data_IF_485928229728
#
_entry.id   IF_485928229728
#
_cell.length_a   1.000
_cell.length_b   1.000
_cell.length_c   1.000
_cell.angle_alpha   90.00
_cell.angle_beta   90.00
_cell.angle_gamma   90.00
#
_symmetry.space_group_name_H-M   'P 1'
#
loop_
_entity.id
_entity.type
_entity.pdbx_description
1 polymer ?
#
# COMPACT_ATOMS: atom_id res chain seq x y z
N UNK A 1 -35.93 -25.91 15.95
CA UNK A 1 -36.52 -25.93 16.81
C UNK A 1 -36.91 -24.95 17.90
N UNK A 2 -38.06 -24.50 17.62
CA UNK A 2 -38.83 -23.19 17.90
C UNK A 2 -39.05 -23.30 19.19
N UNK A 3 -38.01 -22.24 20.19
CA UNK A 3 -38.23 -22.38 21.64
C UNK A 3 -39.45 -20.88 21.59
N UNK A 4 -40.57 -21.56 21.61
CA UNK A 4 -41.94 -20.77 22.32
C UNK A 4 -41.40 -19.80 23.37
N UNK A 5 -41.47 -18.42 23.18
CA UNK A 5 -41.64 -17.35 24.29
C UNK A 5 -42.24 -18.11 25.59
N UNK A 6 -42.09 -18.86 26.38
CA UNK A 6 -42.88 -19.39 27.37
C UNK A 6 -43.08 -18.20 28.43
N UNK A 7 -43.81 -17.56 28.86
CA UNK A 7 -44.37 -16.87 30.12
C UNK A 7 -43.80 -17.36 31.11
N UNK A 8 -42.82 -16.87 31.76
CA UNK A 8 -42.49 -17.43 33.12
C UNK A 8 -42.37 -16.56 34.19
N UNK A 9 -43.69 -17.02 34.89
CA UNK A 9 -44.20 -16.53 35.88
C UNK A 9 -43.18 -15.76 37.02
N UNK A 10 -42.28 -16.08 37.09
CA UNK A 10 -40.90 -16.18 37.83
C UNK A 10 -40.00 -14.75 37.10
N UNK A 11 -39.89 -14.51 36.05
CA UNK A 11 -39.23 -13.46 35.40
C UNK A 11 -40.21 -12.30 34.90
N UNK A 12 -40.17 -11.44 35.94
CA UNK A 12 -41.47 -10.13 35.26
C UNK A 12 -40.80 -9.45 34.20
N UNK A 13 -39.23 -9.77 34.27
CA UNK A 13 -38.39 -8.69 33.42
C UNK A 13 -38.52 -9.88 31.60
N UNK A 14 -38.71 -10.70 31.74
CA UNK A 14 -38.57 -11.38 30.21
C UNK A 14 -38.78 -11.39 28.95
N UNK A 15 -40.43 -10.69 29.41
CA UNK A 15 -41.01 -10.06 28.10
C UNK A 15 -40.23 -8.45 27.80
N UNK A 16 -39.53 -7.52 28.66
CA UNK A 16 -38.57 -6.43 28.22
C UNK A 16 -37.46 -6.77 27.84
N UNK A 17 -36.61 -7.97 28.04
CA UNK A 17 -35.52 -8.52 27.71
C UNK A 17 -35.88 -8.92 26.25
N UNK A 18 -36.89 -9.75 26.10
CA UNK A 18 -37.08 -10.18 24.73
C UNK A 18 -37.25 -8.75 24.03
N UNK A 19 -37.70 -8.16 24.06
CA UNK A 19 -38.21 -7.18 23.23
C UNK A 19 -36.75 -5.99 23.07
N UNK A 20 -35.79 -6.27 24.25
CA UNK A 20 -34.72 -5.27 24.00
C UNK A 20 -33.63 -6.50 23.17
N UNK A 21 -34.00 -7.70 23.44
CA UNK A 21 -32.71 -8.37 22.78
C UNK A 21 -33.20 -8.73 21.23
N UNK A 22 -34.40 -8.66 20.95
CA UNK A 22 -35.13 -8.06 19.41
C UNK A 22 -34.59 -7.10 18.79
N UNK A 23 -34.78 -6.24 19.84
CA UNK A 23 -34.15 -4.75 18.98
C UNK A 23 -32.57 -4.64 19.02
N UNK A 24 -31.65 -5.32 19.73
CA UNK A 24 -30.41 -5.35 19.47
C UNK A 24 -30.11 -6.32 18.52
N UNK A 25 -30.69 -7.32 17.80
CA UNK A 25 -30.50 -8.12 16.99
C UNK A 25 -31.32 -7.40 15.87
N UNK A 26 -32.29 -6.12 15.64
CA UNK A 26 -32.25 -5.74 14.47
C UNK A 26 -31.51 -4.44 13.93
N UNK A 27 -30.80 -3.97 15.37
CA UNK A 27 -29.99 -3.02 15.00
C UNK A 27 -28.34 -3.72 14.89
N UNK A 28 -28.00 -4.84 15.12
CA UNK A 28 -26.82 -5.47 15.32
C UNK A 28 -27.32 -6.23 12.93
N UNK A 29 -28.32 -6.41 12.66
CA UNK A 29 -28.67 -6.83 11.26
C UNK A 29 -28.47 -5.84 10.73
N UNK A 30 -28.82 -4.20 10.87
CA UNK A 30 -28.79 -3.46 9.63
C UNK A 30 -27.22 -3.01 10.10
N UNK A 31 -26.64 -2.90 10.99
CA UNK A 31 -25.40 -2.50 11.25
C UNK A 31 -24.51 -3.19 10.34
N UNK A 32 -24.65 -4.60 10.40
CA UNK A 32 -23.56 -5.47 9.31
C UNK A 32 -24.25 -5.30 8.11
N UNK A 33 -25.53 -5.19 7.73
CA UNK A 33 -25.63 -4.89 6.31
C UNK A 33 -25.08 -3.39 5.89
N UNK A 34 -25.36 -2.19 6.50
CA UNK A 34 -24.14 -1.13 6.18
C UNK A 34 -22.85 -1.21 6.18
N UNK A 35 -22.27 -1.97 7.26
CA UNK A 35 -20.70 -2.32 7.13
C UNK A 35 -20.41 -2.81 5.98
N UNK A 36 -21.24 -3.92 5.14
CA UNK A 36 -20.90 -4.64 4.22
C UNK A 36 -21.97 -4.07 2.58
N UNK A 37 -21.96 -2.87 2.96
CA UNK A 37 -22.45 -2.32 1.58
C UNK A 37 -20.68 -1.50 0.80
N UNK A 38 -20.90 -1.44 -0.30
CA UNK A 38 -19.96 -0.92 -1.11
C UNK A 38 -19.53 0.56 -0.66
N UNK A 39 -21.06 1.18 -0.46
CA UNK A 39 -20.17 2.85 -0.02
C UNK A 39 -19.61 2.58 1.10
N UNK A 40 -20.32 2.28 2.50
CA UNK A 40 -19.25 1.92 3.77
C UNK A 40 -17.77 1.83 3.53
N UNK A 41 -17.30 0.34 2.64
CA UNK A 41 -16.23 0.51 2.16
C UNK A 41 -15.50 1.49 1.39
N UNK A 42 -16.39 2.03 0.87
CA UNK A 42 -15.80 3.06 -0.48
C UNK A 42 -15.46 4.35 0.82
N UNK A 43 -16.33 4.87 1.70
CA UNK A 43 -16.50 6.04 2.22
C UNK A 43 -15.24 5.70 3.30
N UNK A 44 -14.94 4.69 3.69
CA UNK A 44 -13.47 4.32 4.89
C UNK A 44 -12.41 4.52 3.93
N UNK A 45 -12.69 3.93 2.95
CA UNK A 45 -11.47 3.98 1.68
C UNK A 45 -10.77 5.31 1.83
N UNK A 46 -11.80 6.09 1.04
CA UNK A 46 -11.84 7.54 1.07
C UNK A 46 -11.67 8.68 2.28
N UNK A 47 -11.98 8.08 3.21
CA UNK A 47 -11.27 8.78 4.43
C UNK A 47 -9.90 8.42 5.02
N UNK A 48 -9.65 7.02 4.92
CA UNK A 48 -8.31 6.51 5.23
C UNK A 48 -6.77 6.99 4.18
N UNK A 49 -7.71 7.39 2.97
CA UNK A 49 -6.88 8.31 1.95
C UNK A 49 -6.43 9.33 2.00
N UNK A 50 -7.43 10.32 2.51
CA UNK A 50 -7.18 11.49 2.67
C UNK A 50 -6.85 11.61 4.56
N UNK A 51 -6.77 11.01 5.27
CA UNK A 51 -6.19 10.88 6.24
C UNK A 51 -4.42 10.47 5.98
N UNK A 52 -4.16 9.59 5.17
CA UNK A 52 -2.62 9.26 4.16
C UNK A 52 -2.30 10.35 3.56
N UNK A 53 -2.98 11.28 2.74
CA UNK A 53 -2.56 12.41 2.19
C UNK A 53 -2.54 13.67 2.83
N UNK A 54 -2.91 13.69 4.04
CA UNK A 54 -2.99 14.90 4.63
C UNK A 54 -1.81 14.40 5.95
N UNK A 55 -1.72 13.57 6.29
CA UNK A 55 -0.25 12.59 6.96
C UNK A 55 1.37 13.11 6.36
N UNK A 56 1.27 13.01 4.59
CA UNK A 56 2.28 12.70 3.81
C UNK A 56 3.32 13.45 4.36
N UNK A 57 3.05 15.51 4.44
CA UNK A 57 4.20 16.26 4.77
C UNK A 57 4.45 16.10 5.98
N UNK A 58 4.24 15.27 7.36
CA UNK A 58 5.10 14.94 8.26
C UNK A 58 6.04 13.45 7.92
N UNK A 59 5.08 12.87 7.05
CA UNK A 59 6.22 11.56 6.85
C UNK A 59 7.21 12.21 6.21
N UNK A 60 7.20 12.71 4.90
CA UNK A 60 8.24 13.51 4.84
C UNK A 60 9.31 14.29 5.58
N UNK A 61 8.94 15.05 6.82
CA UNK A 61 9.59 15.80 7.67
C UNK A 61 10.20 14.50 8.32
N UNK A 62 9.73 13.74 8.75
CA UNK A 62 10.19 12.66 9.54
C UNK A 62 11.52 11.51 8.66
N UNK A 63 11.32 11.79 7.15
CA UNK A 63 12.59 10.91 6.20
C UNK A 63 13.30 11.40 6.52
N UNK A 64 12.91 13.37 6.02
CA UNK A 64 14.04 14.01 5.99
C UNK A 64 14.79 14.19 7.29
N UNK A 65 14.44 14.07 8.85
CA UNK A 65 15.21 13.60 9.89
C UNK A 65 15.63 12.93 9.72
N UNK A 66 15.39 11.10 9.50
CA UNK A 66 16.14 10.10 9.56
C UNK A 66 17.11 10.70 8.56
N UNK A 67 17.23 10.79 7.39
CA UNK A 67 18.36 10.93 6.36
C UNK A 67 19.46 11.86 6.94
N UNK A 68 19.00 13.01 7.56
CA UNK A 68 20.10 13.68 8.18
C UNK A 68 20.90 13.17 9.11
N UNK A 69 20.28 12.23 10.26
CA UNK A 69 20.73 11.64 11.30
C UNK A 69 21.85 10.14 10.93
N UNK A 70 21.34 9.80 9.34
CA UNK A 70 22.24 8.82 8.95
C UNK A 70 23.50 9.87 8.20
N UNK A 71 23.22 10.93 7.94
CA UNK A 71 24.26 11.54 6.99
C UNK A 71 25.30 11.94 8.19
N UNK A 72 24.97 12.22 9.35
CA UNK A 72 26.08 12.43 11.01
C UNK A 72 26.56 11.05 10.76
N UNK A 73 26.17 10.17 10.68
CA UNK A 73 27.20 9.07 11.12
C UNK A 73 27.28 8.34 10.22
N UNK A 74 27.69 9.05 8.89
CA UNK A 74 27.72 8.89 7.10
C UNK A 74 27.35 7.39 7.16
N UNK A 75 26.09 7.37 7.15
CA UNK A 75 25.59 6.06 6.66
C UNK A 75 24.59 6.70 5.45
N UNK A 76 24.27 6.28 3.88
CA UNK A 76 23.60 6.54 3.16
C UNK A 76 21.95 6.82 3.44
N UNK A 77 21.55 7.24 3.23
CA UNK A 77 19.66 7.46 3.02
C UNK A 77 19.53 6.27 1.77
N UNK A 78 18.30 6.07 1.95
CA UNK A 78 17.53 5.22 0.76
C UNK A 78 17.48 5.60 0.01
N UNK A 79 17.35 6.77 -0.30
CA UNK A 79 17.29 7.67 -1.64
C UNK A 79 18.49 7.69 -2.42
N UNK A 80 19.99 7.49 -1.68
CA UNK A 80 20.69 7.81 -2.24
C UNK A 80 21.30 6.45 -2.92
N UNK A 81 20.89 5.45 -2.20
CA UNK A 81 21.12 3.90 -2.66
C UNK A 81 20.30 3.98 -3.90
N UNK A 82 19.28 4.36 -4.00
CA UNK A 82 17.86 4.44 -5.14
C UNK A 82 18.32 5.24 -6.20
N UNK A 83 18.96 6.14 -5.81
CA UNK A 83 19.37 7.38 -7.05
C UNK A 83 21.06 6.41 -8.07
N UNK A 84 21.73 5.96 -6.71
CA UNK A 84 23.06 5.45 -7.33
C UNK A 84 22.16 3.88 -8.03
N UNK A 85 21.68 2.90 -7.88
CA UNK A 85 21.03 2.01 -8.51
C UNK A 85 20.67 2.89 -10.23
N UNK A 86 19.75 3.45 -10.07
CA UNK A 86 19.35 4.58 -11.30
C UNK A 86 20.57 4.55 -12.59
N UNK A 87 21.82 5.34 -11.33
CA UNK A 87 22.73 5.86 -12.70
C UNK A 87 23.51 4.49 -12.81
N UNK A 88 23.72 3.20 -11.92
CA UNK A 88 24.51 2.02 -12.34
C UNK A 88 23.49 1.35 -13.48
N UNK A 89 22.09 1.66 -13.75
CA UNK A 89 21.44 0.76 -14.96
C UNK A 89 21.85 1.89 -16.29
N UNK A 90 21.89 3.20 -15.74
CA UNK A 90 22.10 3.89 -17.03
C UNK A 90 23.71 3.78 -17.31
N UNK A 91 24.44 3.40 -16.72
CA UNK A 91 25.62 3.57 -16.99
C UNK A 91 25.88 2.18 -17.65
N UNK A 92 25.04 1.02 -17.70
CA UNK A 92 24.61 -0.14 -17.89
C UNK A 92 24.33 -0.02 -19.62
N UNK A 93 23.07 0.64 -19.73
CA UNK A 93 22.50 0.47 -20.63
C UNK A 93 23.92 1.29 -21.89
N UNK A 94 24.08 2.36 -21.48
CA UNK A 94 25.41 3.20 -22.37
C UNK A 94 26.67 2.27 -22.37
N UNK A 95 26.98 1.64 -21.55
CA UNK A 95 28.13 0.71 -21.56
C UNK A 95 27.80 -0.72 -22.83
N UNK A 96 26.52 -1.59 -23.17
CA UNK A 96 26.37 -1.59 -23.92
C UNK A 96 25.35 -1.27 -25.09
N UNK A 97 25.21 -0.20 -25.54
CA UNK A 97 25.52 0.91 -26.46
C UNK A 97 26.62 0.66 -27.16
N UNK A 98 27.94 0.77 -25.89
CA UNK A 98 29.58 1.16 -26.65
C UNK A 98 29.90 -0.49 -27.04
N UNK A 99 29.50 -1.63 -26.78
CA UNK A 99 29.86 -2.66 -26.61
C UNK A 99 29.50 -2.86 -28.30
N UNK A 100 28.07 -2.79 -28.63
CA UNK A 100 27.55 -2.73 -29.85
C UNK A 100 28.01 -2.43 -31.37
N UNK A 101 28.53 -0.99 -30.63
CA UNK A 101 29.68 -0.19 -31.66
C UNK A 101 30.73 -0.41 -31.98
N UNK A 102 31.23 -0.69 -31.01
CA UNK A 102 32.66 -1.67 -31.09
C UNK A 102 32.55 -2.99 -31.68
N UNK A 103 31.56 -3.50 -32.06
CA UNK A 103 31.18 -4.32 -32.65
C UNK A 103 31.57 -4.12 -34.29
N UNK A 104 30.51 -3.36 -34.13
CA UNK A 104 29.86 -2.40 -35.62
C UNK A 104 31.15 -2.36 -36.10
N UNK A 105 32.11 -1.33 -35.57
CA UNK A 105 33.71 -0.56 -36.09
C UNK A 105 34.45 -2.01 -36.35
N UNK A 106 34.56 -3.09 -35.78
CA UNK A 106 35.40 -4.20 -35.95
C UNK A 106 34.96 -5.16 -37.22
N UNK A 107 33.23 -5.18 -37.34
CA UNK A 107 33.03 -5.62 -38.35
C UNK A 107 33.29 -5.28 -39.96
N UNK A 108 33.27 -3.51 -39.83
CA UNK A 108 34.00 -2.54 -41.12
C UNK A 108 34.95 -2.45 -41.21
N UNK A 109 36.06 -2.66 -40.18
CA UNK A 109 37.32 -3.03 -40.40
C UNK A 109 37.82 -4.54 -40.85
N UNK A 110 37.01 -5.23 -40.66
CA UNK A 110 37.51 -6.72 -41.49
C UNK A 110 36.58 -6.85 -42.50
N UNK A 111 35.93 -6.19 -42.95
CA UNK A 111 34.91 -6.41 -44.43
C UNK A 111 35.85 -5.30 -45.23
N UNK A 112 36.90 -4.24 -45.01
CA UNK A 112 37.55 -2.99 -45.78
C UNK A 112 39.08 -3.89 -45.51
N UNK A 113 39.33 -4.66 -44.89
CA UNK A 113 40.82 -5.71 -44.71
C UNK A 113 40.87 -6.66 -45.45
N UNK A 114 39.51 -7.47 -45.57
CA UNK A 114 39.27 -8.87 -46.02
C UNK A 114 38.79 -8.28 -47.61
N UNK A 115 38.63 -7.04 -48.52
CA UNK A 115 38.49 -6.77 -49.84
C UNK A 115 39.93 -6.23 -50.43
N UNK A 116 40.69 -5.94 -50.22
CA UNK A 116 42.06 -5.69 -50.60
C UNK A 116 42.61 -7.52 -50.84
#
# INVERSE_FOLDING_TARGET
MSDKATFDPFDPTGMMKSMRDKGMEAWAKAMTEMVGTDAYSEATGQMLDTWLKTSAPFRDMTQKLISQTLAEVNLPSREDVTRLAERFTNLEMRLDDLDAKFDECLKLLRERVGAE
#
